data_IF_791846884677
#
_entry.id   IF_791846884677
#
_cell.length_a   1.000
_cell.length_b   1.000
_cell.length_c   1.000
_cell.angle_alpha   90.00
_cell.angle_beta   90.00
_cell.angle_gamma   90.00
#
_symmetry.space_group_name_H-M   'P 1'
#
loop_
_entity.id
_entity.type
_entity.pdbx_description
1 polymer ?
#
# COMPACT_ATOMS: atom_id res chain seq x y z
N UNK A 1 -1.90 16.84 -12.64
CA UNK A 1 -1.79 15.96 -11.71
C UNK A 1 -3.07 14.73 -12.02
N UNK A 2 -2.60 13.49 -12.10
CA UNK A 2 -3.91 12.29 -12.14
C UNK A 2 -3.88 11.41 -10.69
N UNK A 3 -5.29 11.55 -10.53
CA UNK A 3 -5.16 10.89 -8.93
C UNK A 3 -5.05 9.54 -9.54
N UNK A 4 -4.58 8.81 -8.74
CA UNK A 4 -4.26 7.12 -8.93
C UNK A 4 -4.29 6.14 -7.03
N UNK A 5 -5.20 5.63 -7.34
CA UNK A 5 -5.72 4.65 -6.09
C UNK A 5 -4.70 3.08 -5.78
N UNK A 6 -4.01 3.13 -5.34
CA UNK A 6 -3.10 1.59 -5.35
C UNK A 6 -3.38 0.85 -4.54
N UNK A 7 -3.94 -0.38 -4.47
CA UNK A 7 -4.38 -1.15 -3.22
C UNK A 7 -3.20 -2.41 -3.06
N UNK A 8 -2.47 -2.29 -1.93
CA UNK A 8 -1.22 -3.11 -1.57
C UNK A 8 -1.63 -4.44 -0.64
N UNK A 9 -1.39 -5.49 -1.14
CA UNK A 9 -1.31 -6.85 0.34
C UNK A 9 -0.46 -7.38 0.53
N UNK A 10 -0.20 -6.83 1.75
CA UNK A 10 0.93 -7.54 2.28
C UNK A 10 0.74 -8.84 2.97
N UNK A 11 1.71 -9.30 3.29
CA UNK A 11 1.60 -10.95 4.20
C UNK A 11 1.54 -10.32 5.64
N UNK A 12 -0.03 -10.98 6.07
CA UNK A 12 -0.21 -10.51 7.37
C UNK A 12 0.47 -11.87 8.98
N UNK A 13 1.61 -12.08 8.24
CA UNK A 13 2.63 -12.57 9.15
C UNK A 13 3.69 -12.00 9.72
N UNK A 14 3.69 -10.79 8.63
CA UNK A 14 4.75 -9.36 8.60
C UNK A 14 4.73 -9.15 10.59
N UNK A 15 5.55 -8.36 11.10
CA UNK A 15 5.86 -7.79 11.76
C UNK A 15 5.13 -6.39 11.71
N UNK A 16 4.64 -5.44 12.42
CA UNK A 16 4.14 -4.82 12.58
C UNK A 16 5.27 -3.23 12.06
N UNK A 17 6.60 -3.90 12.24
CA UNK A 17 7.77 -3.06 12.44
C UNK A 17 8.08 -3.50 10.91
N UNK A 18 8.18 -4.22 10.66
CA UNK A 18 8.44 -4.20 8.90
C UNK A 18 7.62 -3.60 7.98
N UNK A 19 5.98 -3.86 8.35
CA UNK A 19 4.78 -3.37 7.83
C UNK A 19 4.89 -1.65 7.71
N UNK A 20 5.17 -0.74 9.10
CA UNK A 20 5.37 0.01 9.09
C UNK A 20 6.49 0.93 7.96
N UNK A 21 7.76 0.27 8.06
CA UNK A 21 8.68 0.79 7.05
C UNK A 21 8.83 0.20 5.85
N UNK A 22 7.50 -0.31 5.24
CA UNK A 22 7.46 -0.60 3.83
C UNK A 22 6.36 0.50 3.39
N UNK A 23 5.57 0.83 4.60
CA UNK A 23 4.99 2.28 4.74
C UNK A 23 5.61 3.57 4.44
N UNK A 24 6.63 3.93 4.98
CA UNK A 24 7.36 4.96 5.31
C UNK A 24 8.37 5.02 3.94
N UNK A 25 8.84 4.02 3.42
CA UNK A 25 9.12 3.57 2.41
C UNK A 25 8.12 4.13 1.07
N UNK A 26 7.04 3.76 0.92
CA UNK A 26 5.94 4.42 -0.16
C UNK A 26 6.12 5.61 -0.35
N UNK A 27 5.74 6.14 1.44
CA UNK A 27 5.59 7.77 1.78
C UNK A 27 6.90 8.10 0.90
N UNK A 28 7.86 8.15 1.10
CA UNK A 28 9.26 9.25 0.64
C UNK A 28 9.02 7.97 -1.01
N UNK A 29 8.88 7.59 -1.57
CA UNK A 29 9.20 7.20 -2.87
C UNK A 29 8.02 8.15 -4.23
N UNK A 30 6.83 7.92 -3.59
CA UNK A 30 5.66 9.36 -4.23
C UNK A 30 6.32 10.68 -4.46
N UNK A 31 6.69 11.43 -2.91
CA UNK A 31 7.64 13.05 -2.88
C UNK A 31 8.29 13.10 -4.00
N UNK A 32 9.40 11.93 -4.08
CA UNK A 32 10.37 11.51 -4.38
C UNK A 32 10.16 11.61 -6.25
N UNK A 33 9.39 10.96 -6.61
CA UNK A 33 8.84 10.79 -7.92
C UNK A 33 7.98 12.31 -8.27
N UNK A 34 7.79 13.11 -8.14
CA UNK A 34 7.20 14.43 -8.14
C UNK A 34 5.65 14.14 -7.71
N UNK A 35 5.10 13.00 -7.39
CA UNK A 35 3.79 13.05 -6.71
C UNK A 35 3.57 13.56 -5.63
N UNK A 36 2.34 13.97 -4.81
CA UNK A 36 1.54 14.18 -3.90
C UNK A 36 0.74 13.19 -3.04
N UNK A 37 1.15 12.67 -1.67
CA UNK A 37 0.58 11.70 -1.37
C UNK A 37 -0.52 12.50 -0.64
N UNK A 38 -2.17 11.79 -1.05
CA UNK A 38 -3.62 12.38 -0.19
C UNK A 38 -3.93 11.36 0.79
N UNK A 39 -4.18 10.39 0.53
CA UNK A 39 -3.99 9.20 1.73
C UNK A 39 -4.04 8.01 1.84
N UNK A 40 -3.71 7.79 2.86
CA UNK A 40 -2.85 6.55 3.41
C UNK A 40 -4.31 5.78 4.33
N UNK A 41 -4.69 4.74 3.69
CA UNK A 41 -5.93 4.31 4.58
C UNK A 41 -5.72 2.66 4.67
N UNK A 42 -5.58 2.05 6.17
CA UNK A 42 -5.19 1.15 6.46
C UNK A 42 -6.56 0.28 6.83
N UNK A 43 -6.74 -0.49 6.09
CA UNK A 43 -7.74 -1.77 6.37
C UNK A 43 -7.73 -3.00 7.06
N UNK A 44 -6.27 -3.03 7.26
CA UNK A 44 -5.94 -4.57 8.47
C UNK A 44 -5.90 -5.53 8.01
N UNK A 45 -5.60 -6.34 8.50
CA UNK A 45 -6.03 -7.82 8.21
C UNK A 45 -6.97 -8.43 7.88
N UNK A 46 -7.34 -8.96 6.09
CA UNK A 46 -8.96 -9.12 5.88
C UNK A 46 -8.62 -10.82 5.76
N UNK A 47 -9.86 -11.58 5.63
CA UNK A 47 -9.66 -13.04 4.84
C UNK A 47 -10.31 -12.96 3.37
N UNK A 48 -8.85 -13.36 2.75
CA UNK A 48 -9.01 -13.15 1.00
C UNK A 48 -9.91 -14.22 0.86
N UNK A 49 -10.89 -14.28 -0.80
CA UNK A 49 -11.66 -14.81 -1.46
C UNK A 49 -11.33 -16.10 -1.52
N UNK A 50 -9.77 -16.51 -1.66
CA UNK A 50 -9.16 -17.02 -2.55
C UNK A 50 -7.57 -17.58 -1.64
N UNK A 51 -6.86 -18.53 -1.57
CA UNK A 51 -5.46 -18.42 -1.39
C UNK A 51 -5.08 -17.81 -1.65
N UNK A 52 -3.74 -17.27 -1.50
CA UNK A 52 -2.59 -16.27 -2.45
C UNK A 52 -1.09 -17.03 -1.70
N UNK A 53 -0.53 -17.67 -2.22
CA UNK A 53 0.78 -18.20 -1.45
C UNK A 53 0.84 -18.92 -0.18
N UNK A 54 -0.30 -19.53 -0.44
CA UNK A 54 -0.77 -20.28 0.86
C UNK A 54 -1.24 -19.83 1.97
N UNK A 55 -1.61 -18.57 1.63
CA UNK A 55 -2.71 -17.72 3.09
C UNK A 55 -3.85 -17.37 2.39
N UNK A 56 -4.46 -17.59 4.08
CA UNK A 56 -6.43 -17.05 3.58
C UNK A 56 -6.54 -15.51 3.82
N UNK A 57 -5.42 -14.92 4.45
CA UNK A 57 -5.49 -13.78 5.11
C UNK A 57 -4.43 -12.67 4.28
N UNK A 58 -4.95 -11.54 4.07
CA UNK A 58 -4.29 -10.62 3.51
C UNK A 58 -4.30 -9.29 4.38
N UNK A 59 -2.93 -8.20 4.50
CA UNK A 59 -3.01 -7.09 5.18
C UNK A 59 -3.47 -6.30 4.27
N UNK A 60 -4.40 -5.23 4.18
CA UNK A 60 -4.62 -4.19 3.10
C UNK A 60 -4.25 -3.12 3.19
N UNK A 61 -3.79 -2.32 2.66
CA UNK A 61 -3.40 -0.80 2.68
C UNK A 61 -4.13 -0.40 1.22
N UNK A 62 -4.29 0.90 1.57
CA UNK A 62 -5.04 1.69 0.64
C UNK A 62 -4.31 3.06 0.41
N UNK A 63 -3.63 3.26 -0.99
CA UNK A 63 -2.56 4.56 -0.97
C UNK A 63 -3.14 5.36 -2.24
N UNK A 64 -4.23 6.21 -2.01
CA UNK A 64 -4.16 7.90 -2.51
C UNK A 64 -3.42 8.75 -2.80
N UNK A 65 -2.96 9.16 -4.25
CA UNK A 65 -2.25 9.91 -4.36
C UNK A 65 -2.02 10.55 -5.68
N UNK A 66 -1.73 11.89 -6.16
CA UNK A 66 -1.67 12.35 -6.91
C UNK A 66 -0.36 12.30 -7.45
N UNK A 67 0.00 12.20 -8.91
CA UNK A 67 1.24 11.49 -10.00
C UNK A 67 1.27 12.42 -11.33
N UNK A 68 2.21 12.97 -11.37
CA UNK A 68 2.38 13.18 -13.17
C UNK A 68 2.72 12.12 -13.61
N UNK A 69 1.69 11.57 -14.50
CA UNK A 69 1.92 10.51 -15.24
C UNK A 69 2.76 10.90 -16.49
N UNK A 70 4.09 9.87 -16.33
CA UNK A 70 4.35 9.51 -17.77
C UNK A 70 5.34 8.54 -16.42
N UNK A 71 4.90 7.10 -17.27
CA UNK A 71 5.62 5.89 -17.19
C UNK A 71 7.08 5.77 -17.75
#
# INVERSE_FOLDING_TARGET
MRKYETIIIIDPDLADEDRNSVFERLNDLIPQQGGFLVMLDDWGAKKLAYEINKKTRGYYVRLEYCGTGPL
#
